data_IF_478488354946
#
_entry.id   IF_478488354946
#
_cell.length_a   1.000
_cell.length_b   1.000
_cell.length_c   1.000
_cell.angle_alpha   90.00
_cell.angle_beta   90.00
_cell.angle_gamma   90.00
#
_symmetry.space_group_name_H-M   'P 1'
#
loop_
_entity.id
_entity.type
_entity.pdbx_description
1 polymer ?
#
# COMPACT_ATOMS: atom_id res chain seq x y z
N UNK A 1 5.81 -23.11 -4.64
CA UNK A 1 4.58 -23.13 -4.39
C UNK A 1 4.45 -21.55 -3.76
N UNK A 2 3.73 -20.17 -4.57
CA UNK A 2 3.92 -19.07 -3.70
C UNK A 2 2.80 -18.92 -2.80
N UNK A 3 3.30 -18.77 -1.46
CA UNK A 3 2.48 -19.01 -0.49
C UNK A 3 0.82 -17.93 -0.57
N UNK A 4 0.26 -17.55 0.71
CA UNK A 4 -1.07 -16.96 0.43
C UNK A 4 -1.18 -15.67 -0.39
N UNK A 5 -1.86 -15.31 -0.98
CA UNK A 5 -2.21 -14.10 -1.84
C UNK A 5 -3.33 -13.36 -1.24
N UNK A 6 -2.46 -12.25 -0.49
CA UNK A 6 -3.31 -11.50 0.27
C UNK A 6 -4.08 -10.25 -0.68
N UNK A 7 -3.43 -9.70 -1.42
CA UNK A 7 -4.17 -8.71 -2.27
C UNK A 7 -3.61 -8.82 -3.83
N UNK A 8 -4.31 -8.03 -4.61
CA UNK A 8 -4.22 -7.52 -6.05
C UNK A 8 -4.47 -6.43 -6.41
N UNK A 9 -4.05 -5.81 -7.08
CA UNK A 9 -4.77 -4.66 -7.41
C UNK A 9 -4.21 -4.42 -8.97
N UNK A 10 -5.47 -3.28 -9.64
CA UNK A 10 -5.11 -2.50 -10.96
C UNK A 10 -4.08 -1.46 -10.59
N UNK A 11 -3.54 -0.74 -11.35
CA UNK A 11 -2.76 0.40 -11.37
C UNK A 11 -4.05 1.60 -12.07
N UNK A 12 -3.39 2.62 -11.51
CA UNK A 12 -5.09 3.71 -11.85
C UNK A 12 -5.61 3.42 -13.84
N UNK A 13 -4.78 3.15 -14.67
CA UNK A 13 -5.02 2.96 -16.37
C UNK A 13 -5.42 1.68 -16.65
N UNK A 14 -5.24 0.84 -15.20
CA UNK A 14 -5.77 -0.60 -15.33
C UNK A 14 -4.67 -1.65 -16.75
N UNK A 15 -3.34 -1.05 -16.94
CA UNK A 15 -2.07 -1.83 -17.28
C UNK A 15 -1.50 -2.60 -16.47
N UNK A 16 -1.72 -2.86 -15.73
CA UNK A 16 -0.48 -3.36 -15.04
C UNK A 16 -1.20 -3.64 -13.67
N UNK A 17 -1.02 -5.06 -12.89
CA UNK A 17 -1.24 -5.32 -11.92
C UNK A 17 -0.53 -5.71 -10.72
N UNK A 18 -0.60 -5.46 -9.62
CA UNK A 18 0.18 -5.53 -8.76
C UNK A 18 -0.58 -6.67 -7.28
N UNK A 19 0.59 -8.11 -7.47
CA UNK A 19 -0.12 -8.71 -6.35
C UNK A 19 1.01 -8.94 -5.67
N UNK A 20 0.23 -8.43 -4.26
CA UNK A 20 0.93 -8.71 -3.07
C UNK A 20 1.41 -10.18 -2.67
N UNK A 21 2.43 -11.16 -1.62
CA UNK A 21 2.73 -12.10 -1.14
C UNK A 21 3.07 -11.75 0.22
N UNK A 22 3.18 -13.44 1.15
CA UNK A 22 4.18 -13.68 2.01
C UNK A 22 5.75 -13.04 1.59
N UNK A 23 5.93 -12.99 0.72
CA UNK A 23 7.16 -12.87 0.17
C UNK A 23 7.66 -11.59 -0.31
N UNK A 24 6.89 -10.59 -0.47
CA UNK A 24 7.22 -9.52 -1.20
C UNK A 24 5.73 -9.07 -1.76
N UNK A 25 5.71 -8.58 -3.25
CA UNK A 25 5.47 -8.43 -3.68
C UNK A 25 5.46 -8.63 -5.28
N UNK A 26 4.84 -8.37 -6.52
CA UNK A 26 5.15 -8.33 -8.25
C UNK A 26 4.16 -7.70 -9.20
N UNK A 27 4.80 -7.32 -10.28
CA UNK A 27 4.04 -6.24 -10.78
C UNK A 27 3.83 -6.89 -12.41
N UNK A 28 3.00 -7.01 -12.53
CA UNK A 28 2.25 -7.74 -14.42
C UNK A 28 1.92 -6.83 -15.10
N UNK A 29 2.45 -6.54 -16.08
CA UNK A 29 1.51 -6.02 -17.34
C UNK A 29 0.49 -6.85 -17.74
N UNK A 30 -0.61 -6.23 -18.28
CA UNK A 30 -1.97 -6.87 -18.97
C UNK A 30 -1.30 -6.99 -20.29
N UNK A 31 -0.74 -6.09 -21.09
CA UNK A 31 -1.42 -6.14 -22.21
C UNK A 31 0.35 -5.75 -22.96
N UNK A 32 1.00 -6.47 -23.74
CA UNK A 32 1.51 -7.65 -23.60
C UNK A 32 1.44 -8.17 -22.33
N UNK A 33 1.09 -9.23 -21.91
CA UNK A 33 1.06 -10.15 -20.39
C UNK A 33 2.00 -10.47 -20.09
N UNK A 34 3.01 -10.15 -19.28
CA UNK A 34 4.01 -10.95 -18.09
C UNK A 34 4.65 -9.99 -17.43
N UNK A 35 5.06 -10.69 -16.52
CA UNK A 35 5.52 -10.07 -15.18
C UNK A 35 7.38 -9.17 -15.31
N UNK A 36 6.46 -7.97 -15.10
CA UNK A 36 7.83 -6.76 -14.79
C UNK A 36 8.72 -6.73 -13.74
N UNK A 37 8.21 -6.77 -12.81
CA UNK A 37 9.14 -6.45 -11.67
C UNK A 37 8.34 -7.68 -10.25
N UNK A 38 9.93 -8.00 -9.55
CA UNK A 38 9.53 -8.64 -8.42
C UNK A 38 10.36 -7.85 -7.43
N UNK A 39 9.51 -7.82 -6.36
CA UNK A 39 10.06 -6.69 -5.12
C UNK A 39 9.75 -7.58 -3.73
N UNK A 40 11.16 -8.42 -3.32
CA UNK A 40 11.08 -9.18 -1.98
C UNK A 40 11.12 -8.32 -1.02
N UNK A 41 10.40 -8.66 0.05
CA UNK A 41 10.21 -8.28 0.96
C UNK A 41 10.10 -8.83 2.70
N UNK A 42 11.23 -8.83 3.26
CA UNK A 42 10.98 -9.63 4.54
C UNK A 42 9.88 -9.61 5.47
N UNK A 43 9.08 -10.68 5.50
CA UNK A 43 7.69 -11.34 6.52
C UNK A 43 6.85 -10.68 5.92
N UNK A 44 6.85 -10.67 4.42
CA UNK A 44 5.81 -10.44 3.33
C UNK A 44 4.57 -9.06 3.57
N UNK A 45 4.10 -8.56 2.16
CA UNK A 45 3.31 -7.28 2.07
C UNK A 45 1.73 -8.01 2.04
N UNK A 46 1.00 -6.94 2.85
CA UNK A 46 -0.52 -7.23 2.87
C UNK A 46 -0.98 -6.44 1.42
N UNK A 47 -0.69 -4.55 1.33
CA UNK A 47 -1.48 -4.42 0.60
C UNK A 47 -0.38 -3.79 -0.34
N UNK A 48 0.11 -4.06 -1.63
CA UNK A 48 0.47 -3.34 -2.60
C UNK A 48 0.11 -2.31 -3.83
N UNK A 49 -0.25 -1.40 -3.66
CA UNK A 49 -0.29 -0.53 -4.45
C UNK A 49 0.59 0.61 -5.83
N UNK A 50 0.14 0.10 -6.87
CA UNK A 50 1.40 1.06 -7.84
C UNK A 50 0.53 2.46 -8.25
N UNK A 51 1.48 3.33 -8.55
CA UNK A 51 1.37 4.79 -8.61
C UNK A 51 1.20 4.90 -10.49
N UNK A 52 0.54 4.99 -11.32
CA UNK A 52 0.33 4.91 -12.55
C UNK A 52 1.50 3.95 -12.98
N UNK A 53 2.41 3.93 -14.63
CA UNK A 53 3.26 3.06 -14.54
C UNK A 53 4.59 3.58 -13.86
N UNK A 54 4.91 4.25 -13.00
CA UNK A 54 5.70 4.93 -12.36
C UNK A 54 6.71 3.76 -11.26
N UNK A 55 7.37 3.99 -10.68
CA UNK A 55 8.15 3.42 -9.75
C UNK A 55 7.76 3.62 -8.01
N UNK A 56 6.83 4.00 -8.43
CA UNK A 56 6.44 4.35 -7.08
C UNK A 56 5.35 3.76 -6.49
N UNK A 57 5.01 3.16 -5.54
CA UNK A 57 4.48 1.88 -4.81
C UNK A 57 3.66 2.63 -2.81
N UNK A 58 2.95 2.31 -3.01
CA UNK A 58 2.47 2.67 -1.38
C UNK A 58 2.32 0.85 -1.15
N UNK A 59 3.11 0.62 -0.18
CA UNK A 59 3.49 -0.52 0.63
C UNK A 59 2.75 -0.28 2.02
N UNK A 60 2.06 -1.98 2.30
CA UNK A 60 1.85 -1.64 3.72
C UNK A 60 2.46 -3.40 3.93
N UNK A 61 3.00 -3.34 5.43
CA UNK A 61 3.77 -4.90 6.18
C UNK A 61 2.60 -5.83 6.09
N UNK A 62 2.77 -7.07 6.58
CA UNK A 62 2.18 -7.79 7.04
C UNK A 62 2.11 -7.80 8.84
N UNK A 63 3.47 -6.93 9.48
CA UNK A 63 3.61 -6.53 10.58
C UNK A 63 4.95 -8.16 11.08
N UNK A 64 4.57 -9.11 10.61
CA UNK A 64 5.69 -10.09 10.72
C UNK A 64 6.91 -9.67 10.79
N UNK A 65 7.50 -8.81 10.02
CA UNK A 65 8.71 -8.07 10.17
C UNK A 65 8.52 -6.44 10.50
N UNK A 66 9.09 -5.86 11.64
CA UNK A 66 8.89 -4.79 12.11
C UNK A 66 9.91 -3.41 11.17
N UNK A 67 10.78 -4.13 10.48
CA UNK A 67 10.61 -2.93 9.22
C UNK A 67 9.06 -2.63 8.08
N UNK A 68 8.40 -3.32 8.62
CA UNK A 68 7.57 -3.82 7.06
C UNK A 68 6.23 -3.67 8.09
N UNK A 69 5.92 -3.21 8.90
CA UNK A 69 4.59 -2.68 9.49
C UNK A 69 3.06 -2.83 9.06
N UNK A 70 2.63 -2.99 9.72
CA UNK A 70 0.96 -3.26 9.06
C UNK A 70 -0.40 -2.18 9.44
N UNK A 71 0.72 -1.03 10.13
CA UNK A 71 -0.12 0.17 10.14
C UNK A 71 0.64 1.37 9.85
N UNK A 72 1.47 1.44 8.81
CA UNK A 72 2.16 2.59 8.13
C UNK A 72 1.83 1.96 6.62
N UNK A 73 1.95 2.98 6.14
CA UNK A 73 1.84 3.19 4.58
C UNK A 73 3.10 3.93 4.05
N UNK A 74 4.14 2.88 3.94
CA UNK A 74 5.72 3.25 3.12
C UNK A 74 5.58 3.19 1.87
N UNK A 75 6.06 4.85 1.26
CA UNK A 75 6.00 5.56 -0.12
C UNK A 75 7.77 4.74 -0.54
N UNK A 76 7.27 3.71 -1.66
CA UNK A 76 8.99 3.36 -1.67
C UNK A 76 8.75 4.04 -3.51
N UNK A 77 10.16 4.41 -3.38
CA UNK A 77 10.56 4.56 -5.15
C UNK A 77 11.06 3.72 -5.58
N UNK A 78 11.02 2.52 -6.15
CA UNK A 78 11.59 1.33 -6.39
C UNK A 78 12.78 1.56 -7.38
N UNK A 79 13.01 2.45 -8.06
CA UNK A 79 14.50 3.56 -8.38
C UNK A 79 15.36 3.47 -7.66
N UNK A 80 14.80 4.09 -6.39
CA UNK A 80 15.91 4.45 -5.17
C UNK A 80 15.91 3.52 -4.45
N UNK A 81 17.03 3.38 -3.56
CA UNK A 81 17.73 2.30 -2.87
C UNK A 81 16.69 2.87 -1.44
N UNK A 82 15.96 4.07 -1.12
CA UNK A 82 15.67 3.66 0.02
C UNK A 82 13.66 4.67 0.11
N UNK A 83 13.38 4.13 1.28
CA UNK A 83 11.87 5.08 1.10
C UNK A 83 11.94 6.31 0.63
N UNK A 84 10.45 6.74 -0.09
CA UNK A 84 10.73 7.88 -0.37
C UNK A 84 10.04 9.03 0.96
N UNK A 85 8.92 7.89 1.73
CA UNK A 85 8.42 8.67 2.98
C UNK A 85 7.38 7.52 3.30
N UNK A 86 7.20 7.54 4.80
CA UNK A 86 6.17 7.47 5.27
C UNK A 86 4.96 7.75 5.98
N UNK A 87 3.69 7.38 5.88
CA UNK A 87 3.11 7.77 6.61
C UNK A 87 2.40 6.72 7.77
N UNK A 88 2.52 7.29 8.82
CA UNK A 88 1.96 6.39 10.07
C UNK A 88 0.86 6.55 10.45
N UNK A 89 -0.20 5.78 10.87
CA UNK A 89 -1.53 5.33 11.03
C UNK A 89 -1.58 5.14 12.75
N UNK A 90 -0.68 6.15 13.22
CA UNK A 90 -0.96 6.02 14.72
C UNK A 90 -1.60 7.58 15.23
N UNK A 91 -2.79 7.69 15.67
CA UNK A 91 -3.32 8.49 16.46
C UNK A 91 -2.36 8.74 18.05
N UNK A 92 -2.04 10.38 18.13
CA UNK A 92 -1.67 10.49 19.55
C UNK A 92 -2.61 9.85 20.71
N UNK A 93 -3.67 9.16 20.43
CA UNK A 93 -4.39 8.58 21.50
C UNK A 93 -4.10 7.31 21.34
N UNK A 94 -3.29 6.54 21.82
CA UNK A 94 -3.43 5.38 21.58
C UNK A 94 -3.59 3.75 21.22
N UNK A 95 -4.83 3.73 20.20
CA UNK A 95 -4.99 3.07 19.37
C UNK A 95 -3.97 2.41 18.06
N UNK A 96 -3.17 1.45 18.10
CA UNK A 96 -2.96 1.13 16.76
C UNK A 96 -3.94 0.05 15.95
N UNK A 97 -4.15 1.22 14.44
CA UNK A 97 -5.50 0.41 13.94
C UNK A 97 -4.52 -0.21 12.57
N UNK A 98 -4.55 -0.82 12.04
CA UNK A 98 -4.38 -1.72 11.05
C UNK A 98 -4.34 -1.11 9.29
N UNK A 99 -3.39 -0.57 8.35
CA UNK A 99 -4.00 -0.32 7.28
C UNK A 99 -5.12 -1.29 6.60
N UNK A 100 -6.51 -1.16 6.10
CA UNK A 100 -7.05 -1.79 5.29
C UNK A 100 -6.99 -1.60 4.08
N UNK A 101 -7.04 -0.34 3.83
CA UNK A 101 -6.57 -0.08 1.92
C UNK A 101 -5.53 0.83 1.83
N UNK A 102 -4.84 1.10 0.92
CA UNK A 102 -4.61 2.30 -0.07
C UNK A 102 -5.25 2.72 -1.06
N UNK A 103 -5.28 3.77 -1.32
CA UNK A 103 -5.68 4.34 -2.72
C UNK A 103 -5.01 5.89 -3.36
N UNK A 104 -4.06 5.37 -4.52
CA UNK A 104 -3.25 6.45 -5.03
C UNK A 104 -3.92 7.17 -5.85
N UNK A 105 -4.14 8.77 -6.10
CA UNK A 105 -4.75 9.67 -6.92
C UNK A 105 -3.25 10.20 -7.48
N UNK A 106 -3.28 11.22 -8.53
CA UNK A 106 -2.24 12.20 -8.78
C UNK A 106 -2.14 12.98 -7.99
N UNK A 107 -3.10 13.55 -7.39
CA UNK A 107 -2.83 14.13 -6.00
C UNK A 107 -3.00 14.41 -4.71
N UNK A 108 -3.34 12.41 -4.22
CA UNK A 108 -3.44 12.14 -2.77
C UNK A 108 -3.26 10.87 -2.82
N UNK A 109 -3.38 10.37 -1.83
CA UNK A 109 -3.13 9.25 -1.32
C UNK A 109 -4.04 9.32 -0.25
N UNK A 110 -4.81 8.00 -0.22
CA UNK A 110 -5.85 7.79 0.34
C UNK A 110 -5.54 6.31 1.24
N UNK A 111 -6.07 6.76 2.45
CA UNK A 111 -5.43 5.49 3.57
C UNK A 111 -7.15 5.12 4.79
N UNK A 112 -7.46 3.69 3.90
CA UNK A 112 -8.55 3.31 5.17
C UNK A 112 -8.51 2.61 5.94
N UNK A 113 -8.49 2.92 7.26
CA UNK A 113 -8.61 1.96 8.62
C UNK A 113 -9.79 1.76 8.95
N UNK A 114 -10.17 0.79 9.92
CA UNK A 114 -11.52 0.46 10.26
C UNK A 114 -12.48 1.29 10.36
N UNK A 115 -12.46 2.80 11.06
CA UNK A 115 -13.59 3.83 11.06
C UNK A 115 -12.86 4.83 11.09
N UNK A 116 -12.48 5.20 9.70
CA UNK A 116 -11.47 6.44 9.31
C UNK A 116 -11.10 6.53 8.39
N UNK A 117 -11.02 7.40 6.99
CA UNK A 117 -9.95 7.21 5.92
C UNK A 117 -9.46 8.44 6.07
N UNK A 118 -7.98 8.62 6.08
CA UNK A 118 -7.11 9.64 5.80
C UNK A 118 -6.96 9.95 4.71
N UNK A 119 -6.97 11.20 4.21
CA UNK A 119 -6.34 11.86 2.85
C UNK A 119 -5.65 12.79 3.15
N UNK A 120 -3.80 11.97 2.90
CA UNK A 120 -2.50 12.50 2.69
C UNK A 120 -2.01 12.87 1.23
N UNK A 121 -1.18 13.85 1.50
CA UNK A 121 -0.33 14.09 0.41
C UNK A 121 1.05 13.75 -0.21
N UNK A 122 1.43 13.67 -1.31
CA UNK A 122 2.60 12.82 -1.32
C UNK A 122 4.24 13.46 -0.49
N UNK A 123 3.59 14.64 0.19
CA UNK A 123 5.02 14.49 1.70
C UNK A 123 4.14 13.58 2.69
N UNK A 124 3.26 12.34 2.44
CA UNK A 124 3.44 11.87 3.50
C UNK A 124 2.55 12.89 4.85
N UNK A 125 1.91 13.82 4.67
CA UNK A 125 1.09 14.74 5.47
C UNK A 125 -0.39 14.47 5.48
N UNK A 126 -0.84 14.30 6.64
CA UNK A 126 -2.33 14.41 6.70
C UNK A 126 -3.08 15.35 6.31
N UNK A 127 -3.73 15.54 5.89
CA UNK A 127 -4.26 17.18 5.63
C UNK A 127 -6.03 16.86 6.20
N UNK A 128 -6.37 15.62 5.91
CA UNK A 128 -7.90 15.69 6.98
C UNK A 128 -8.08 14.26 6.84
N UNK A 129 -8.97 14.23 7.53
CA UNK A 129 -9.50 12.56 7.60
C UNK A 129 -11.51 12.96 8.02
N UNK A 130 -12.29 11.75 7.97
CA UNK A 130 -12.94 11.46 7.20
C UNK A 130 -13.82 10.01 8.11
N UNK A 131 -14.12 10.31 9.51
CA UNK A 131 -14.95 9.34 9.85
C UNK A 131 -15.74 8.16 9.10
N UNK A 132 -15.89 7.38 9.49
CA UNK A 132 -16.70 5.92 8.84
C UNK A 132 -17.07 5.24 9.78
N UNK A 133 -18.25 4.71 9.06
CA UNK A 133 -18.66 3.21 9.62
C UNK A 133 -17.56 2.29 9.97
N UNK A 134 -17.44 1.36 10.61
CA UNK A 134 -17.03 0.13 10.54
C UNK A 134 -16.45 -0.41 9.13
N UNK A 135 -15.29 -0.36 8.38
CA UNK A 135 -14.79 -0.57 6.80
C UNK A 135 -13.75 -1.43 7.19
N UNK A 136 -13.76 -2.76 7.63
CA UNK A 136 -12.83 -3.80 7.77
C UNK A 136 -12.17 -4.65 6.56
N UNK A 137 -12.81 -4.20 5.43
CA UNK A 137 -12.64 -4.51 4.37
C UNK A 137 -12.21 -3.40 3.45
N UNK A 138 -11.62 -2.38 3.74
CA UNK A 138 -11.14 -1.34 3.60
C UNK A 138 -11.44 -0.81 1.60
N UNK A 139 -12.48 -0.46 2.29
CA UNK A 139 -13.90 -0.12 0.75
C UNK A 139 -13.31 1.82 0.30
N UNK A 140 -12.70 1.74 -0.13
CA UNK A 140 -11.73 3.07 -0.97
C UNK A 140 -12.70 3.45 -2.27
#
# INVERSE_FOLDING_TARGET
FFGRMPCVAFNQDQSQITQSCDIGFEVWSVDPPGRILECPVPGGVSIAEKHLRTNVFAVVGTGQNPAWPRDKVILWDHSQQEARGIISTFNSDAEFSAVCAVRLTDRHILVALESTTWVCNWQCERLYHIPTASNRHGLL
#
